data_IF_401287913367
#
_entry.id   IF_401287913367
#
_cell.length_a   1.000
_cell.length_b   1.000
_cell.length_c   1.000
_cell.angle_alpha   90.00
_cell.angle_beta   90.00
_cell.angle_gamma   90.00
#
_symmetry.space_group_name_H-M   'P 1'
#
loop_
_entity.id
_entity.type
_entity.pdbx_description
1 polymer ?
#
# COMPACT_ATOMS: atom_id res chain seq x y z
N UNK A 1 11.49 9.64 24.79
CA UNK A 1 10.25 8.45 24.52
C UNK A 1 8.84 8.70 23.69
N UNK A 2 8.63 9.49 23.01
CA UNK A 2 7.71 10.10 21.99
C UNK A 2 8.53 9.33 20.86
N UNK A 3 9.54 9.50 20.23
CA UNK A 3 10.51 9.07 19.06
C UNK A 3 10.21 7.24 19.15
N UNK A 4 10.47 6.79 20.62
CA UNK A 4 10.68 5.67 20.72
C UNK A 4 8.98 5.24 20.90
N UNK A 5 7.97 5.35 21.31
CA UNK A 5 6.78 5.00 21.22
C UNK A 5 6.67 4.86 19.48
N UNK A 6 7.08 5.85 18.90
CA UNK A 6 6.24 5.84 17.31
C UNK A 6 7.23 4.80 16.57
N UNK A 7 8.39 4.80 17.16
CA UNK A 7 8.79 3.26 16.06
C UNK A 7 8.57 2.00 16.64
N UNK A 8 8.28 1.98 17.87
CA UNK A 8 7.76 1.23 18.46
C UNK A 8 5.70 0.60 18.39
N UNK A 9 5.55 1.48 17.26
CA UNK A 9 3.87 1.18 16.90
C UNK A 9 3.52 0.36 15.58
N UNK A 10 3.53 -0.56 16.28
CA UNK A 10 3.27 -2.30 15.68
C UNK A 10 2.12 -1.80 14.75
N UNK A 11 0.56 -1.34 14.71
CA UNK A 11 0.33 -1.27 13.69
C UNK A 11 0.22 -0.33 12.28
N UNK A 12 1.78 0.02 12.50
CA UNK A 12 1.98 1.22 11.48
C UNK A 12 3.30 -0.29 10.69
N UNK A 13 3.84 -0.94 11.59
CA UNK A 13 5.11 -1.71 10.75
C UNK A 13 4.43 -2.79 9.61
N UNK A 14 5.63 -3.42 9.15
CA UNK A 14 5.45 -3.92 7.78
C UNK A 14 5.17 -3.56 6.17
N UNK A 15 3.61 -3.55 6.40
CA UNK A 15 2.43 -3.49 5.29
C UNK A 15 1.25 -2.28 5.44
N UNK A 16 1.64 -1.58 7.09
CA UNK A 16 0.81 -0.75 7.21
C UNK A 16 0.73 0.82 6.54
N UNK A 17 0.27 1.23 6.51
CA UNK A 17 0.43 2.70 5.85
C UNK A 17 1.85 3.44 6.87
N UNK A 18 2.36 4.21 6.19
CA UNK A 18 3.62 4.76 6.32
C UNK A 18 3.05 5.85 6.66
N UNK A 19 3.64 5.98 8.15
CA UNK A 19 3.00 7.11 8.89
C UNK A 19 4.25 7.93 9.20
N UNK A 20 4.48 9.41 8.97
CA UNK A 20 5.75 10.31 9.65
C UNK A 20 5.44 10.45 10.90
N UNK A 21 6.69 10.46 11.30
CA UNK A 21 6.26 11.20 13.21
C UNK A 21 5.61 12.15 13.61
N UNK A 22 5.78 13.15 12.06
CA UNK A 22 4.95 14.50 12.25
C UNK A 22 3.42 14.42 12.21
N UNK A 23 2.78 13.35 11.27
CA UNK A 23 1.70 13.05 11.18
C UNK A 23 1.03 12.36 12.92
N UNK A 24 1.72 12.30 13.28
CA UNK A 24 1.23 11.58 14.48
C UNK A 24 2.20 11.99 16.36
N UNK A 25 2.89 13.07 15.88
CA UNK A 25 3.56 13.95 17.12
C UNK A 25 2.87 13.97 18.13
N UNK A 26 1.73 14.78 17.31
CA UNK A 26 0.38 15.27 18.28
C UNK A 26 -0.25 14.51 19.07
N UNK A 27 -0.21 13.77 18.37
CA UNK A 27 -1.47 12.68 18.77
C UNK A 27 -0.64 11.72 19.49
N UNK A 28 0.45 11.84 19.93
CA UNK A 28 1.37 11.10 20.90
C UNK A 28 1.75 11.37 22.33
N UNK A 29 1.24 13.31 22.16
CA UNK A 29 0.97 13.83 23.41
C UNK A 29 -0.68 13.90 24.00
N UNK A 30 -1.58 13.95 23.28
CA UNK A 30 -3.17 14.32 23.27
C UNK A 30 -3.70 13.88 23.03
N UNK A 31 -3.40 12.24 22.25
CA UNK A 31 -4.40 11.41 21.98
C UNK A 31 -5.47 10.68 22.76
N UNK A 32 -7.33 11.38 22.34
CA UNK A 32 -8.12 10.74 23.15
C UNK A 32 -8.80 9.33 22.73
N UNK A 33 -8.82 8.17 23.51
CA UNK A 33 -9.94 7.25 22.94
C UNK A 33 -11.21 6.78 23.50
N UNK A 34 -11.61 7.37 22.92
CA UNK A 34 -13.21 7.28 23.05
C UNK A 34 -13.73 5.57 22.36
N UNK A 35 -15.07 5.50 22.73
CA UNK A 35 -15.82 4.44 22.40
C UNK A 35 -16.19 4.77 20.94
N UNK A 36 -16.91 5.21 20.84
CA UNK A 36 -17.40 5.82 19.41
C UNK A 36 -15.78 5.59 18.30
N UNK A 37 -14.56 6.49 18.84
CA UNK A 37 -13.54 5.94 17.94
C UNK A 37 -13.23 4.43 18.14
N UNK A 38 -12.88 3.57 18.90
CA UNK A 38 -12.89 2.48 19.04
C UNK A 38 -13.81 1.50 18.29
N UNK A 39 -15.44 1.89 18.43
CA UNK A 39 -16.30 1.13 17.55
C UNK A 39 -16.09 1.58 15.75
N UNK A 40 -15.63 2.59 15.43
CA UNK A 40 -15.09 3.05 13.92
C UNK A 40 -13.63 2.40 14.11
N UNK A 41 -13.04 2.29 14.88
CA UNK A 41 -11.53 1.15 14.58
C UNK A 41 -11.54 0.07 14.43
N UNK A 42 -12.90 -0.82 14.97
CA UNK A 42 -13.30 -1.72 15.30
C UNK A 42 -13.91 -1.98 13.59
N UNK A 43 -14.46 -1.50 12.77
CA UNK A 43 -15.35 -1.85 11.67
C UNK A 43 -14.55 -1.55 10.39
N UNK A 44 -13.21 -0.56 10.39
CA UNK A 44 -12.06 -0.59 9.86
C UNK A 44 -11.45 -2.47 10.00
N UNK A 45 -11.20 -2.58 10.53
CA UNK A 45 -10.31 -3.74 10.82
C UNK A 45 -10.94 -4.96 10.72
N UNK A 46 -12.37 -5.03 10.91
CA UNK A 46 -13.70 -5.68 10.43
C UNK A 46 -13.54 -6.15 8.88
N UNK A 47 -13.78 -4.90 8.28
CA UNK A 47 -13.39 -4.67 6.92
C UNK A 47 -12.39 -5.41 6.23
N UNK A 48 -10.98 -4.76 6.75
CA UNK A 48 -9.76 -5.20 6.61
C UNK A 48 -9.65 -6.52 6.21
N UNK A 49 -10.04 -7.29 7.36
CA UNK A 49 -10.16 -8.94 7.62
C UNK A 49 -11.28 -9.59 6.59
N UNK A 50 -12.13 -9.24 6.54
CA UNK A 50 -12.89 -9.07 5.42
C UNK A 50 -12.33 -9.37 3.88
N UNK A 51 -11.73 -8.20 3.78
CA UNK A 51 -11.04 -8.23 2.19
C UNK A 51 -9.76 -9.58 2.26
N UNK A 52 -9.07 -9.28 3.43
CA UNK A 52 -7.83 -10.50 3.34
C UNK A 52 -8.55 -12.07 3.35
N UNK A 53 -9.57 -12.12 4.37
CA UNK A 53 -9.84 -13.80 4.58
C UNK A 53 -10.91 -14.42 3.60
N UNK A 54 -11.63 -13.45 2.76
CA UNK A 54 -12.86 -13.92 2.39
C UNK A 54 -12.56 -13.77 0.82
N UNK A 55 -11.65 -12.60 0.50
CA UNK A 55 -11.63 -11.91 -0.97
C UNK A 55 -9.66 -12.46 -1.32
N UNK A 56 -8.90 -11.87 -0.55
CA UNK A 56 -7.60 -12.28 -0.98
C UNK A 56 -7.06 -14.00 -1.11
N UNK A 57 -6.94 -14.42 0.12
CA UNK A 57 -7.19 -15.58 0.09
C UNK A 57 -7.74 -16.59 -0.84
N UNK A 58 -8.96 -16.02 -1.15
CA UNK A 58 -9.24 -17.38 -1.78
C UNK A 58 -9.21 -17.04 -2.84
N UNK A 59 -8.85 -15.72 -3.81
CA UNK A 59 -8.59 -15.29 -4.77
C UNK A 59 -6.94 -16.29 -5.48
N UNK A 60 -6.25 -15.68 -4.46
CA UNK A 60 -4.90 -16.17 -4.05
C UNK A 60 -4.53 -17.89 -4.54
N UNK A 61 -5.84 -18.54 -3.57
CA UNK A 61 -5.82 -20.05 -4.14
C UNK A 61 -6.40 -20.86 -4.93
N UNK A 62 -7.11 -19.59 -5.92
CA UNK A 62 -7.45 -20.09 -7.40
C UNK A 62 -6.54 -19.68 -8.18
N UNK A 63 -5.76 -18.69 -8.36
CA UNK A 63 -4.97 -18.20 -8.72
C UNK A 63 -3.42 -18.79 -8.40
N UNK A 64 -3.05 -19.66 -7.56
CA UNK A 64 -2.51 -20.81 -7.58
C UNK A 64 -2.51 -21.91 -8.27
N UNK A 65 -4.00 -22.26 -8.19
CA UNK A 65 -4.21 -23.43 -8.97
C UNK A 65 -4.30 -23.70 -10.57
N UNK A 66 -4.37 -22.05 -11.31
CA UNK A 66 -4.08 -22.19 -12.82
C UNK A 66 -2.71 -21.92 -12.51
N UNK A 67 -1.92 -21.37 -12.04
CA UNK A 67 -0.43 -21.22 -12.27
C UNK A 67 0.16 -22.73 -11.79
N UNK A 68 -0.67 -23.65 -11.80
CA UNK A 68 -0.36 -25.23 -11.72
C UNK A 68 -0.34 -25.68 -13.16
N UNK A 69 -1.33 -25.20 -13.98
CA UNK A 69 -1.92 -25.88 -14.78
C UNK A 69 -0.55 -26.04 -15.68
N UNK A 70 -0.83 -26.92 -16.65
CA UNK A 70 0.33 -27.53 -17.72
C UNK A 70 -0.04 -27.09 -18.85
N UNK A 71 1.06 -26.74 -19.96
CA UNK A 71 1.31 -25.84 -21.21
C UNK A 71 0.25 -26.38 -22.26
N UNK A 72 -0.67 -28.00 -21.82
CA UNK A 72 -1.35 -28.28 -22.42
C UNK A 72 -2.67 -28.04 -22.30
N UNK A 73 -2.91 -27.94 -20.69
CA UNK A 73 -3.96 -27.36 -20.06
C UNK A 73 -4.43 -25.34 -20.21
N UNK A 74 -3.03 -25.07 -20.31
CA UNK A 74 -3.11 -23.34 -20.43
C UNK A 74 -3.77 -22.69 -21.55
N UNK A 75 -4.53 -21.71 -21.39
CA UNK A 75 -5.42 -21.27 -22.51
C UNK A 75 -5.67 -19.80 -22.32
N UNK A 76 -5.59 -19.27 -23.40
CA UNK A 76 -5.46 -17.75 -23.37
C UNK A 76 -6.58 -17.26 -22.27
N UNK A 77 -7.67 -17.77 -21.87
CA UNK A 77 -9.05 -17.51 -21.27
C UNK A 77 -8.32 -17.87 -19.72
N UNK A 78 -7.64 -18.76 -19.49
CA UNK A 78 -6.75 -19.17 -18.05
C UNK A 78 -6.21 -18.54 -17.86
N UNK A 79 -5.40 -17.77 -18.76
CA UNK A 79 -4.32 -16.52 -18.50
C UNK A 79 -4.93 -15.12 -18.19
N UNK A 80 -5.74 -14.68 -18.90
CA UNK A 80 -6.65 -14.05 -18.58
C UNK A 80 -7.24 -13.76 -17.42
N UNK A 81 -8.44 -15.00 -16.54
CA UNK A 81 -8.30 -15.37 -15.47
C UNK A 81 -7.47 -15.38 -14.40
N UNK A 82 -6.69 -15.78 -14.42
CA UNK A 82 -5.12 -15.98 -13.33
C UNK A 82 -5.02 -13.90 -13.49
N UNK A 83 -4.78 -13.61 -14.30
CA UNK A 83 -3.92 -11.80 -14.82
C UNK A 83 -5.20 -10.89 -13.79
N UNK A 84 -6.91 -11.58 -13.53
CA UNK A 84 -7.83 -10.97 -13.24
C UNK A 84 -7.47 -11.17 -11.65
N UNK A 85 -7.08 -12.57 -11.35
CA UNK A 85 -7.26 -12.89 -9.92
C UNK A 85 -6.14 -12.62 -8.92
N UNK A 86 -5.23 -12.50 -9.56
CA UNK A 86 -3.80 -12.06 -8.77
C UNK A 86 -3.63 -10.55 -8.66
N UNK A 87 -4.66 -9.51 -9.59
CA UNK A 87 -4.99 -8.01 -9.74
C UNK A 87 -5.49 -7.88 -8.56
N UNK A 88 -6.56 -8.84 -8.46
CA UNK A 88 -7.46 -8.51 -7.24
C UNK A 88 -7.12 -9.14 -5.77
N UNK A 89 -6.42 -10.26 -6.13
CA UNK A 89 -5.92 -10.61 -4.58
C UNK A 89 -4.82 -9.91 -4.26
N UNK A 90 -3.88 -9.00 -5.07
CA UNK A 90 -2.40 -8.13 -4.52
C UNK A 90 -3.88 -7.09 -3.74
N UNK A 91 -4.69 -6.17 -4.58
CA UNK A 91 -5.66 -5.27 -3.98
C UNK A 91 -6.28 -5.72 -2.52
N UNK A 92 -6.93 -6.78 -2.53
CA UNK A 92 -7.72 -7.16 -1.51
C UNK A 92 -6.71 -7.36 -0.17
N UNK A 93 -5.50 -7.95 -0.39
CA UNK A 93 -4.82 -8.75 0.69
C UNK A 93 -3.71 -7.13 1.08
N UNK A 94 -3.64 -6.20 0.25
CA UNK A 94 -2.87 -5.37 0.53
C UNK A 94 -3.58 -3.75 1.00
N UNK A 95 -4.76 -3.73 0.56
CA UNK A 95 -5.83 -3.24 1.43
C UNK A 95 -6.45 -3.31 2.39
N UNK A 96 -6.27 -5.01 2.77
CA UNK A 96 -7.08 -5.68 3.66
C UNK A 96 -6.34 -5.04 4.71
N UNK A 97 -4.98 -5.40 4.90
CA UNK A 97 -4.03 -4.93 5.70
C UNK A 97 -4.11 -3.93 6.15
N UNK A 98 -4.03 -2.97 5.36
CA UNK A 98 -3.86 -1.31 5.51
C UNK A 98 -4.61 -0.88 6.42
N UNK A 99 -6.77 -1.49 6.37
CA UNK A 99 -7.28 -0.98 6.72
C UNK A 99 -7.71 -1.84 8.39
N UNK A 100 -7.01 -3.28 8.38
CA UNK A 100 -6.54 -3.40 9.80
C UNK A 100 -5.71 -2.49 11.14
N UNK A 101 -4.70 -2.16 10.22
CA UNK A 101 -3.75 -1.47 10.73
C UNK A 101 -4.21 0.20 11.10
N UNK A 102 -5.07 0.65 10.00
CA UNK A 102 -5.96 2.32 10.55
C UNK A 102 -6.92 1.56 11.48
N UNK A 103 -7.80 0.79 11.61
CA UNK A 103 -8.63 0.01 12.54
C UNK A 103 -7.79 -0.10 13.83
N UNK A 104 -6.88 -0.36 14.11
CA UNK A 104 -6.02 -0.11 15.24
C UNK A 104 -5.80 0.31 15.58
N UNK A 105 -4.61 1.62 14.72
CA UNK A 105 -4.68 3.11 15.01
C UNK A 105 -5.69 3.90 15.77
N UNK A 106 -6.74 3.50 15.19
CA UNK A 106 -8.16 4.64 15.55
C UNK A 106 -8.58 3.79 16.68
N UNK A 107 -8.54 2.40 17.36
CA UNK A 107 -8.86 1.86 18.70
C UNK A 107 -8.03 2.42 19.44
N UNK A 108 -6.70 2.47 19.13
CA UNK A 108 -5.89 3.20 20.19
C UNK A 108 -5.49 5.07 20.65
N UNK A 109 -6.71 5.67 19.28
CA UNK A 109 -6.86 7.11 19.53
C UNK A 109 -5.87 7.65 18.65
N UNK A 110 -5.25 6.70 17.67
CA UNK A 110 -4.74 7.50 16.32
C UNK A 110 -5.41 7.68 15.15
N UNK A 111 -4.83 8.90 14.22
CA UNK A 111 -5.80 8.46 12.65
C UNK A 111 -4.70 8.38 11.63
N UNK A 112 -4.60 7.19 11.22
CA UNK A 112 -3.31 6.60 10.33
C UNK A 112 -3.99 7.51 8.75
N UNK A 113 -3.29 8.00 8.02
CA UNK A 113 -3.61 8.26 6.75
C UNK A 113 -4.28 6.74 6.12
N UNK A 114 -5.27 7.22 4.92
CA UNK A 114 -5.47 6.45 4.06
C UNK A 114 -4.56 5.82 2.92
N UNK A 115 -4.28 4.35 3.04
CA UNK A 115 -3.47 3.84 1.74
C UNK A 115 -3.99 3.63 0.18
N UNK A 116 -5.21 3.47 0.37
CA UNK A 116 -6.12 3.06 -1.36
C UNK A 116 -7.29 3.73 -1.34
N UNK A 117 -7.66 4.46 -2.24
CA UNK A 117 -8.76 4.48 -2.62
C UNK A 117 -9.38 3.87 -4.09
N UNK A 118 -9.87 3.18 -4.21
CA UNK A 118 -10.38 2.53 -5.06
C UNK A 118 -9.33 2.57 -6.62
N UNK A 119 -8.25 1.80 -6.69
CA UNK A 119 -7.19 2.30 -7.46
C UNK A 119 -7.37 1.78 -8.68
N UNK A 120 -8.69 1.01 -9.12
CA UNK A 120 -8.98 0.37 -10.53
C UNK A 120 -10.16 1.23 -10.90
N UNK A 121 -10.49 1.97 -10.61
CA UNK A 121 -11.08 3.28 -11.19
C UNK A 121 -10.31 4.45 -12.08
N UNK A 122 -9.10 4.45 -11.96
CA UNK A 122 -8.42 5.46 -12.20
C UNK A 122 -8.57 5.26 -14.10
N UNK A 123 -8.78 6.45 -14.31
CA UNK A 123 -8.64 6.78 -15.80
C UNK A 123 -7.00 7.07 -16.51
N UNK A 124 -6.42 7.08 -15.89
CA UNK A 124 -4.63 7.34 -16.16
C UNK A 124 -4.48 6.27 -15.35
N UNK A 125 -2.65 6.54 -15.26
CA UNK A 125 -1.55 5.76 -15.18
C UNK A 125 -1.25 6.73 -13.60
N UNK A 126 -1.04 8.03 -13.78
CA UNK A 126 -0.91 9.12 -12.89
C UNK A 126 -1.51 8.39 -11.81
N UNK A 127 -3.56 8.69 -12.12
CA UNK A 127 -4.30 8.69 -11.21
C UNK A 127 -3.99 7.36 -10.59
N UNK A 128 -3.92 6.16 -11.25
CA UNK A 128 -3.71 5.02 -10.15
C UNK A 128 -2.83 5.14 -9.37
N UNK A 129 -1.37 5.51 -9.40
CA UNK A 129 -1.01 5.69 -8.63
C UNK A 129 -1.40 6.94 -7.53
N UNK A 130 -1.80 8.07 -7.72
CA UNK A 130 -2.69 8.86 -6.69
C UNK A 130 -3.66 7.76 -5.57
N UNK A 131 -4.49 6.74 -5.93
CA UNK A 131 -5.30 5.99 -5.13
C UNK A 131 -4.32 4.80 -4.62
N UNK A 132 -2.82 4.35 -5.18
CA UNK A 132 -2.49 3.38 -4.87
C UNK A 132 -1.42 3.69 -4.01
N UNK A 133 -1.07 2.57 -3.01
CA UNK A 133 -0.40 2.65 -2.09
C UNK A 133 0.38 4.40 -1.77
N UNK A 134 -1.39 5.19 -1.10
CA UNK A 134 -0.67 6.64 -1.38
C UNK A 134 0.41 7.04 -0.21
N UNK A 135 0.61 6.90 0.67
CA UNK A 135 1.21 6.78 1.38
C UNK A 135 2.85 6.80 1.44
N UNK A 136 3.20 5.99 0.56
CA UNK A 136 4.05 5.56 0.01
C UNK A 136 4.94 6.25 -0.85
N UNK A 137 3.30 6.93 -2.29
CA UNK A 137 3.72 7.70 -3.31
C UNK A 137 3.80 9.38 -2.29
N UNK A 138 3.34 9.43 -1.34
CA UNK A 138 3.35 10.80 -0.81
C UNK A 138 4.73 10.74 -0.10
N UNK A 139 5.44 9.94 0.54
CA UNK A 139 6.91 9.87 1.15
C UNK A 139 7.45 10.07 -0.28
N UNK A 140 7.65 9.18 -1.17
CA UNK A 140 8.64 9.49 -1.70
C UNK A 140 8.72 11.14 -2.90
N UNK A 141 7.26 11.46 -2.83
CA UNK A 141 6.62 12.70 -3.33
C UNK A 141 7.52 14.25 -2.62
N UNK A 142 7.50 13.49 -1.12
CA UNK A 142 8.04 14.75 -0.20
C UNK A 142 9.79 14.24 -0.29
N UNK A 143 10.26 13.58 -0.05
CA UNK A 143 11.56 13.02 0.31
C UNK A 143 12.51 13.15 -0.81
N UNK A 144 12.00 12.59 -1.68
CA UNK A 144 13.03 12.16 -3.01
C UNK A 144 12.63 13.39 -4.16
N UNK A 145 11.39 13.22 -4.68
CA UNK A 145 11.07 13.98 -6.11
C UNK A 145 10.67 15.48 -6.26
N UNK A 146 10.48 15.85 -4.95
CA UNK A 146 10.30 17.67 -4.23
C UNK A 146 11.93 18.08 -4.44
N UNK A 147 12.65 16.69 -3.24
CA UNK A 147 14.05 18.28 -3.21
C UNK A 147 14.92 17.82 -4.61
N UNK A 148 14.76 16.98 -5.02
CA UNK A 148 15.36 16.71 -7.08
C UNK A 148 14.74 18.20 -8.15
N UNK A 149 13.76 19.03 -7.26
CA UNK A 149 13.38 19.45 -8.54
C UNK A 149 11.92 19.18 -8.80
N UNK A 150 11.40 17.93 -8.25
CA UNK A 150 9.71 17.84 -9.17
C UNK A 150 9.86 17.85 -10.54
N UNK A 151 8.91 18.17 -11.10
CA UNK A 151 8.14 18.49 -12.62
C UNK A 151 8.62 19.90 -12.69
N UNK A 152 9.52 20.76 -11.46
CA UNK A 152 9.67 21.73 -12.20
C UNK A 152 11.28 22.98 -13.07
N UNK A 153 11.31 21.39 -13.34
CA UNK A 153 12.82 21.22 -14.20
C UNK A 153 12.50 21.07 -15.64
N UNK A 154 13.90 20.96 -16.33
CA UNK A 154 14.22 20.49 -17.95
C UNK A 154 13.81 18.69 -18.05
N UNK A 155 12.96 18.69 -18.89
CA UNK A 155 12.50 17.40 -19.36
C UNK A 155 13.71 15.77 -19.25
N UNK A 156 14.44 16.54 -19.67
CA UNK A 156 15.86 15.52 -19.13
C UNK A 156 15.80 15.61 -17.04
N UNK A 157 15.69 16.23 -16.95
CA UNK A 157 15.91 16.17 -15.34
C UNK A 157 15.10 15.56 -14.89
N UNK A 158 13.66 15.43 -15.38
CA UNK A 158 12.68 15.09 -14.87
C UNK A 158 12.33 13.99 -15.08
N UNK A 159 13.10 13.22 -16.23
CA UNK A 159 13.12 11.94 -16.59
C UNK A 159 13.95 11.23 -15.61
N UNK A 160 14.84 12.10 -15.45
CA UNK A 160 15.81 11.50 -14.17
C UNK A 160 15.37 11.30 -12.92
N UNK A 161 14.42 12.05 -12.57
CA UNK A 161 13.91 12.20 -11.58
C UNK A 161 13.12 11.43 -11.18
N UNK A 162 12.10 10.56 -11.91
CA UNK A 162 11.29 9.48 -12.09
C UNK A 162 11.99 8.03 -12.24
N UNK A 163 13.11 7.69 -12.91
CA UNK A 163 14.01 6.57 -12.98
C UNK A 163 14.47 6.71 -11.18
N UNK A 164 15.29 7.76 -10.56
CA UNK A 164 15.23 7.61 -9.50
C UNK A 164 14.20 7.33 -8.17
N UNK A 165 13.12 7.87 -8.49
CA UNK A 165 12.16 7.64 -7.68
C UNK A 165 11.35 5.90 -7.85
N UNK A 166 11.24 5.81 -9.09
CA UNK A 166 11.50 4.21 -9.23
C UNK A 166 12.56 3.31 -8.90
N UNK A 167 13.46 3.57 -9.78
CA UNK A 167 14.56 2.57 -8.92
C UNK A 167 14.62 2.58 -7.34
N UNK A 168 14.69 3.12 -6.76
CA UNK A 168 14.37 3.65 -4.98
C UNK A 168 13.29 2.71 -4.52
N UNK A 169 12.01 3.18 -5.16
CA UNK A 169 11.00 2.33 -4.53
C UNK A 169 11.33 1.01 -4.93
N UNK A 170 12.16 0.05 -6.22
CA UNK A 170 12.59 -0.78 -6.38
C UNK A 170 13.30 -1.65 -5.27
N UNK A 171 14.32 -0.72 -5.11
CA UNK A 171 15.36 -1.35 -3.63
C UNK A 171 14.31 -1.38 -2.66
N UNK A 172 13.56 -0.84 -2.58
CA UNK A 172 12.70 -0.15 -1.24
C UNK A 172 12.04 -1.89 -0.82
N UNK A 173 11.61 -2.29 -2.08
CA UNK A 173 10.13 -3.51 -1.99
C UNK A 173 11.28 -5.29 -2.13
N UNK A 174 12.72 -4.62 -2.37
CA UNK A 174 13.59 -5.92 -1.93
C UNK A 174 14.79 -5.85 -2.86
N UNK A 175 15.85 -6.36 -1.99
CA UNK A 175 17.19 -5.88 -3.06
C UNK A 175 17.95 -6.91 -4.12
N UNK A 176 16.51 -7.79 -4.30
CA UNK A 176 16.91 -8.58 -5.43
C UNK A 176 16.69 -7.40 -7.04
N UNK A 177 17.52 -8.40 -8.18
CA UNK A 177 17.62 -7.98 -9.24
C UNK A 177 16.29 -7.33 -9.75
N UNK A 178 15.75 -8.60 -9.76
CA UNK A 178 13.83 -8.79 -10.07
C UNK A 178 13.26 -7.62 -9.78
N UNK A 179 13.25 -6.72 -8.40
CA UNK A 179 12.70 -5.18 -7.74
C UNK A 179 12.96 -4.23 -8.35
N UNK A 180 14.44 -4.51 -8.71
CA UNK A 180 15.16 -3.25 -10.02
C UNK A 180 14.33 -2.85 -10.58
N UNK A 181 13.92 -4.34 -11.68
CA UNK A 181 13.47 -4.20 -13.22
C UNK A 181 11.93 -4.34 -13.20
N UNK A 182 11.16 -5.07 -11.44
CA UNK A 182 10.17 -4.44 -11.60
C UNK A 182 9.55 -3.86 -10.59
N UNK A 183 9.27 -2.60 -10.78
CA UNK A 183 9.11 -1.55 -9.85
C UNK A 183 7.66 -1.92 -8.70
N UNK A 184 7.30 -3.12 -8.42
CA UNK A 184 6.07 -3.45 -8.64
C UNK A 184 5.68 -5.06 -8.06
N UNK A 185 5.83 -5.29 -7.09
CA UNK A 185 4.86 -5.78 -5.89
C UNK A 185 4.82 -5.71 -4.88
#
# INVERSE_FOLDING_TARGET
INFALYIAMFPQLIAGPIVRYEDVEQQIRSRKVTIAGFGVGCEFFIRGMVKKVLFANLLGQIFVRIQALSNVQSSIVTAWIGAILYTLQIYYDFSGYSDMAIGLGRMFGFRFPQNFNYPYIAESITDFWRRWHMTLGTWFGEYVYIPLGGNRVTTAKHIRNLLIVWGLTGVWHGAGINFLLRSEE
#
